data_IF_262767650085
#
_entry.id   IF_262767650085
#
_cell.length_a   1.000
_cell.length_b   1.000
_cell.length_c   1.000
_cell.angle_alpha   90.00
_cell.angle_beta   90.00
_cell.angle_gamma   90.00
#
_symmetry.space_group_name_H-M   'P 1'
#
loop_
_entity.id
_entity.type
_entity.pdbx_description
1 polymer ?
#
# COMPACT_ATOMS: atom_id res chain seq x y z
N UNK A 1 9.49 -45.15 1.49
CA UNK A 1 9.24 -44.49 2.20
C UNK A 1 9.22 -42.96 1.47
N UNK A 2 10.44 -42.31 1.08
CA UNK A 2 10.73 -41.35 0.12
C UNK A 2 10.14 -40.74 -0.76
N UNK A 3 9.66 -41.74 -2.18
CA UNK A 3 8.45 -41.83 -2.86
C UNK A 3 6.66 -41.40 -2.77
N UNK A 4 6.68 -41.64 -1.79
CA UNK A 4 5.28 -41.56 -0.50
C UNK A 4 5.76 -40.38 -0.62
N UNK A 5 6.33 -39.72 -0.17
CA UNK A 5 7.06 -38.33 0.69
C UNK A 5 6.32 -37.70 -0.46
N UNK A 6 7.44 -37.79 -1.55
CA UNK A 6 7.44 -36.67 -2.56
C UNK A 6 5.77 -36.80 -3.23
N UNK A 7 5.13 -37.65 -3.47
CA UNK A 7 4.19 -38.31 -3.70
C UNK A 7 2.57 -36.96 -2.86
N UNK A 8 3.30 -37.32 -1.92
CA UNK A 8 1.96 -36.44 -0.55
C UNK A 8 2.76 -34.95 -0.73
N UNK A 9 3.66 -34.41 -0.86
CA UNK A 9 4.21 -33.11 -1.13
C UNK A 9 3.79 -32.34 -2.60
N UNK A 10 3.49 -33.59 -3.46
CA UNK A 10 2.74 -32.92 -5.12
C UNK A 10 1.52 -33.03 -5.11
N UNK A 11 0.57 -33.51 -4.02
CA UNK A 11 -0.51 -33.85 -3.86
C UNK A 11 -0.74 -31.78 -3.28
N UNK A 12 0.12 -31.84 -2.07
CA UNK A 12 -0.18 -30.15 -1.05
C UNK A 12 -0.02 -29.46 -2.56
N UNK A 13 1.50 -29.60 -3.23
CA UNK A 13 2.23 -28.56 -4.25
C UNK A 13 0.57 -28.23 -4.98
N UNK A 14 -0.20 -29.39 -5.42
CA UNK A 14 -1.74 -29.49 -6.40
C UNK A 14 -2.65 -28.70 -5.39
N UNK A 15 -2.99 -29.08 -4.36
CA UNK A 15 -4.24 -28.30 -3.56
C UNK A 15 -3.98 -26.88 -3.51
N UNK A 16 -2.16 -26.53 -2.99
CA UNK A 16 -2.15 -25.48 -3.08
C UNK A 16 -2.26 -24.14 -4.48
N UNK A 17 -1.86 -24.60 -5.01
CA UNK A 17 -1.94 -24.13 -6.72
C UNK A 17 -3.23 -24.34 -6.90
N UNK A 18 -4.00 -25.25 -6.82
CA UNK A 18 -5.92 -25.02 -6.80
C UNK A 18 -6.39 -24.18 -6.12
N UNK A 19 -6.25 -24.37 -4.96
CA UNK A 19 -6.95 -23.26 -4.37
C UNK A 19 -6.29 -21.83 -4.31
N UNK A 20 -5.19 -21.66 -4.36
CA UNK A 20 -4.66 -19.78 -5.18
C UNK A 20 -5.88 -19.58 -6.54
N UNK A 21 -5.75 -20.81 -7.60
CA UNK A 21 -6.23 -20.16 -8.74
C UNK A 21 -7.46 -19.75 -8.47
N UNK A 22 -8.05 -20.89 -7.68
CA UNK A 22 -9.92 -20.71 -7.21
C UNK A 22 -10.13 -18.86 -6.79
N UNK A 23 -9.20 -19.19 -5.83
CA UNK A 23 -9.01 -17.49 -4.77
C UNK A 23 -8.83 -16.29 -6.13
N UNK A 24 -7.85 -16.35 -6.96
CA UNK A 24 -7.46 -15.57 -7.83
C UNK A 24 -8.67 -15.06 -8.55
N UNK A 25 -9.30 -16.24 -9.31
CA UNK A 25 -10.47 -16.15 -9.82
C UNK A 25 -11.69 -15.73 -9.59
N UNK A 26 -12.20 -16.01 -8.05
CA UNK A 26 -13.21 -15.66 -7.44
C UNK A 26 -13.03 -13.81 -7.42
N UNK A 27 -11.45 -13.84 -7.11
CA UNK A 27 -11.45 -12.18 -7.15
C UNK A 27 -11.58 -11.90 -7.77
N UNK A 28 -10.90 -12.29 -9.51
CA UNK A 28 -10.91 -11.66 -10.84
C UNK A 28 -12.94 -10.90 -11.15
N UNK A 29 -12.91 -12.16 -11.19
CA UNK A 29 -14.77 -12.11 -10.96
C UNK A 29 -15.55 -10.88 -10.11
N UNK A 30 -15.00 -10.72 -8.90
CA UNK A 30 -15.58 -9.55 -7.79
C UNK A 30 -15.45 -8.57 -8.21
N UNK A 31 -13.54 -8.27 -8.34
CA UNK A 31 -13.45 -7.44 -9.35
C UNK A 31 -14.69 -6.40 -10.90
N UNK A 32 -14.81 -7.18 -11.69
CA UNK A 32 -15.84 -7.43 -13.04
C UNK A 32 -17.02 -6.74 -12.31
N UNK A 33 -17.76 -7.60 -11.17
CA UNK A 33 -18.91 -7.50 -10.55
C UNK A 33 -19.15 -5.56 -10.34
N UNK A 34 -17.93 -5.06 -9.38
CA UNK A 34 -17.92 -3.87 -8.80
C UNK A 34 -17.77 -3.19 -10.06
N UNK A 35 -16.88 -3.77 -10.86
CA UNK A 35 -16.93 -2.28 -12.70
C UNK A 35 -18.37 -2.37 -13.12
N UNK A 36 -18.76 -3.57 -13.22
CA UNK A 36 -20.37 -3.66 -13.90
C UNK A 36 -21.45 -2.88 -12.97
N UNK A 37 -21.22 -2.64 -11.64
CA UNK A 37 -21.96 -1.44 -10.91
C UNK A 37 -21.80 -0.51 -11.34
N UNK A 38 -19.97 -0.19 -11.35
CA UNK A 38 -20.39 1.14 -11.06
C UNK A 38 -20.04 1.83 -12.27
N UNK A 39 -20.12 1.18 -13.77
CA UNK A 39 -20.37 1.61 -14.75
C UNK A 39 -21.71 1.88 -15.02
N UNK A 40 -22.76 0.91 -14.64
CA UNK A 40 -23.77 0.78 -14.58
C UNK A 40 -24.57 2.44 -13.75
N UNK A 41 -24.00 2.73 -13.05
CA UNK A 41 -24.25 3.86 -11.85
C UNK A 41 -24.15 5.38 -12.52
N UNK A 42 -22.90 4.93 -13.54
CA UNK A 42 -22.22 6.44 -13.83
C UNK A 42 -23.07 6.34 -15.48
N UNK A 43 -24.21 5.38 -15.62
CA UNK A 43 -24.94 5.60 -17.14
C UNK A 43 -26.15 6.30 -15.90
N UNK A 44 -26.35 5.58 -15.53
CA UNK A 44 -27.85 5.99 -14.76
C UNK A 44 -27.84 7.66 -14.48
N UNK A 45 -26.73 8.53 -13.84
CA UNK A 45 -26.83 9.34 -13.46
C UNK A 45 -26.13 10.21 -14.10
N UNK A 46 -25.54 10.07 -15.89
CA UNK A 46 -25.24 10.64 -16.81
C UNK A 46 -26.52 11.02 -17.67
N UNK A 47 -26.96 9.91 -18.08
CA UNK A 47 -27.85 9.77 -18.62
C UNK A 47 -29.40 9.57 -18.92
N UNK A 48 -29.73 9.12 -17.73
CA UNK A 48 -31.18 8.99 -17.05
C UNK A 48 -31.30 9.76 -15.68
N UNK A 49 -30.18 10.31 -15.21
CA UNK A 49 -30.77 11.46 -14.18
C UNK A 49 -31.27 12.69 -14.51
N UNK A 50 -32.33 13.42 -13.53
CA UNK A 50 -33.24 14.11 -13.77
C UNK A 50 -32.71 15.50 -14.31
N UNK A 51 -32.66 16.29 -15.43
CA UNK A 51 -32.45 17.49 -15.72
C UNK A 51 -33.04 18.63 -15.08
N UNK A 52 -32.57 18.72 -13.98
CA UNK A 52 -32.52 19.63 -12.81
C UNK A 52 -32.54 20.95 -13.71
N UNK A 53 -33.86 21.27 -14.42
CA UNK A 53 -34.21 22.39 -15.06
C UNK A 53 -33.66 23.73 -14.47
N UNK A 54 -32.79 24.44 -14.57
CA UNK A 54 -32.24 25.39 -14.98
C UNK A 54 -30.63 26.09 -14.37
N UNK A 55 -29.60 24.87 -13.92
CA UNK A 55 -28.20 24.93 -13.98
C UNK A 55 -27.93 24.64 -15.17
N UNK A 56 -27.10 25.54 -15.93
CA UNK A 56 -25.90 26.01 -17.21
C UNK A 56 -25.44 24.63 -17.48
N UNK A 57 -25.71 23.94 -18.75
CA UNK A 57 -24.87 22.48 -18.95
C UNK A 57 -23.18 22.94 -19.00
N UNK A 58 -22.99 22.42 -17.73
CA UNK A 58 -21.58 22.22 -17.52
C UNK A 58 -21.16 21.29 -18.30
N UNK A 59 -20.28 21.93 -19.64
CA UNK A 59 -20.07 20.92 -20.62
C UNK A 59 -19.08 20.01 -20.09
N UNK A 60 -19.91 18.94 -19.64
CA UNK A 60 -18.91 17.33 -18.60
C UNK A 60 -18.35 17.34 -20.15
N UNK A 61 -17.00 17.52 -20.48
CA UNK A 61 -15.95 17.15 -21.41
C UNK A 61 -16.06 15.75 -21.51
N UNK A 62 -16.42 15.15 -22.61
CA UNK A 62 -16.95 14.00 -23.04
C UNK A 62 -15.47 13.28 -22.95
N UNK A 63 -14.11 14.02 -22.71
CA UNK A 63 -13.42 12.90 -22.80
C UNK A 63 -13.17 12.38 -21.02
N UNK A 64 -13.61 12.92 -19.94
CA UNK A 64 -13.77 13.37 -18.92
C UNK A 64 -14.40 12.25 -18.53
N UNK A 65 -15.58 12.00 -19.34
CA UNK A 65 -16.61 11.11 -19.12
C UNK A 65 -16.21 9.53 -19.58
N UNK A 66 -15.25 9.59 -20.27
CA UNK A 66 -14.65 8.28 -21.35
C UNK A 66 -13.70 7.99 -20.44
N UNK A 67 -12.35 8.78 -19.57
CA UNK A 67 -11.27 8.54 -18.91
C UNK A 67 -12.01 7.97 -17.55
N UNK A 68 -13.17 8.74 -16.98
CA UNK A 68 -13.94 8.08 -15.94
C UNK A 68 -14.61 7.22 -15.80
N UNK A 69 -14.68 6.28 -17.10
CA UNK A 69 -15.82 5.23 -17.53
C UNK A 69 -14.51 4.06 -17.41
N UNK A 70 -13.80 3.77 -17.58
CA UNK A 70 -12.98 2.73 -17.82
C UNK A 70 -11.63 2.79 -16.71
N UNK A 71 -10.67 3.47 -16.40
CA UNK A 71 -8.98 3.49 -16.20
C UNK A 71 -9.54 3.50 -14.28
N UNK A 72 -10.39 4.82 -14.08
CA UNK A 72 -10.74 4.79 -12.63
C UNK A 72 -11.43 3.87 -12.37
N UNK A 73 -12.69 3.57 -13.05
CA UNK A 73 -13.40 2.75 -12.55
C UNK A 73 -12.60 1.03 -12.26
N UNK A 74 -11.78 0.76 -12.87
CA UNK A 74 -10.95 -0.49 -12.98
C UNK A 74 -9.76 -0.42 -11.89
N UNK A 75 -9.66 0.88 -11.32
CA UNK A 75 -8.59 1.35 -10.01
C UNK A 75 -9.11 0.98 -9.20
N UNK A 76 -10.45 1.55 -9.13
CA UNK A 76 -11.26 1.27 -8.09
C UNK A 76 -12.04 0.30 -7.52
N UNK A 77 -12.81 -0.35 -8.51
CA UNK A 77 -13.14 -1.54 -8.82
C UNK A 77 -11.97 -2.89 -7.86
N UNK A 78 -10.47 -2.85 -8.73
CA UNK A 78 -9.51 -3.48 -8.08
C UNK A 78 -8.73 -3.37 -6.54
N UNK A 79 -9.19 -2.09 -6.25
CA UNK A 79 -8.63 -2.00 -5.18
C UNK A 79 -10.08 -2.30 -3.92
N UNK A 80 -11.19 -2.09 -4.39
CA UNK A 80 -12.23 -2.76 -3.04
C UNK A 80 -12.57 -4.50 -3.46
N UNK A 81 -11.80 -5.24 -4.58
CA UNK A 81 -11.69 -6.23 -4.70
C UNK A 81 -10.18 -6.94 -3.87
N UNK A 82 -9.66 -6.31 -3.46
CA UNK A 82 -8.03 -6.47 -3.12
C UNK A 82 -8.33 -6.59 -1.39
N UNK A 83 -9.51 -5.23 -1.00
CA UNK A 83 -9.14 -4.64 0.02
C UNK A 83 -9.43 -5.49 1.36
N UNK A 84 -10.33 -6.65 1.00
CA UNK A 84 -10.19 -7.60 2.17
C UNK A 84 -9.53 -8.55 1.79
N UNK A 85 -9.72 -9.54 0.73
CA UNK A 85 -8.88 -10.59 0.55
C UNK A 85 -7.39 -10.75 0.48
N UNK A 86 -7.18 -9.54 -0.15
CA UNK A 86 -5.23 -8.84 -0.07
C UNK A 86 -4.72 -8.85 1.28
N UNK A 87 -5.17 -8.50 1.94
CA UNK A 87 -4.81 -8.95 3.67
C UNK A 87 -4.75 -9.32 4.10
N UNK A 88 -6.44 -10.25 4.12
CA UNK A 88 -6.39 -11.87 4.75
C UNK A 88 -5.42 -12.43 4.52
N UNK A 89 -5.26 -12.78 3.04
CA UNK A 89 -4.55 -14.06 2.64
C UNK A 89 -2.48 -13.62 2.69
N UNK A 90 -2.44 -12.28 3.15
CA UNK A 90 -0.91 -12.10 3.53
C UNK A 90 -0.60 -12.19 5.02
N UNK A 91 -1.71 -11.61 5.61
CA UNK A 91 -1.41 -12.16 6.87
C UNK A 91 -1.75 -13.71 7.73
N UNK A 92 -2.76 -14.32 6.92
CA UNK A 92 -3.04 -15.94 6.99
C UNK A 92 -1.42 -16.75 6.72
N UNK A 93 -1.00 -16.14 5.68
CA UNK A 93 0.95 -16.74 5.27
C UNK A 93 1.50 -16.39 6.44
N UNK A 94 1.74 -15.46 6.68
CA UNK A 94 2.85 -14.37 7.51
C UNK A 94 2.57 -15.37 8.71
N UNK A 95 1.37 -15.27 9.52
CA UNK A 95 1.09 -15.82 10.70
C UNK A 95 1.20 -17.35 10.91
N UNK A 96 0.50 -18.15 9.66
CA UNK A 96 0.74 -19.31 9.48
C UNK A 96 2.15 -19.60 9.25
N UNK A 97 2.96 -18.76 8.85
CA UNK A 97 4.62 -19.44 8.41
C UNK A 97 5.52 -19.13 9.80
N UNK A 98 5.21 -17.54 10.61
CA UNK A 98 5.54 -17.27 11.82
C UNK A 98 5.29 -18.86 13.01
N UNK A 99 3.51 -19.51 13.02
CA UNK A 99 3.41 -20.21 13.71
C UNK A 99 4.32 -21.72 13.76
N UNK A 100 4.25 -22.03 12.34
CA UNK A 100 5.36 -22.90 12.18
C UNK A 100 6.72 -23.05 12.78
N UNK A 101 7.21 -21.53 12.73
CA UNK A 101 8.65 -21.66 13.32
C UNK A 101 8.65 -21.04 14.31
N UNK A 102 7.61 -21.14 15.07
CA UNK A 102 7.18 -21.42 16.79
C UNK A 102 7.61 -22.59 16.76
N UNK A 103 6.48 -23.51 16.29
CA UNK A 103 6.66 -24.48 16.18
C UNK A 103 7.96 -25.41 16.22
N UNK A 104 9.06 -25.07 15.36
CA UNK A 104 9.93 -25.38 14.87
C UNK A 104 11.37 -25.12 15.98
N UNK A 105 11.74 -23.83 16.08
CA UNK A 105 12.43 -23.73 17.46
C UNK A 105 11.75 -22.38 18.15
N UNK A 106 11.83 -22.56 18.83
CA UNK A 106 10.79 -20.77 19.55
C UNK A 106 11.91 -20.09 19.74
N UNK A 107 13.12 -20.43 20.20
CA UNK A 107 14.54 -19.46 20.36
C UNK A 107 14.66 -18.41 19.29
N UNK A 108 14.73 -18.87 18.23
CA UNK A 108 15.28 -18.26 16.80
C UNK A 108 14.10 -17.49 16.58
N UNK A 109 13.03 -18.10 16.24
CA UNK A 109 11.45 -17.69 16.06
C UNK A 109 11.39 -16.23 17.07
N UNK A 110 11.56 -16.01 18.25
CA UNK A 110 11.33 -15.08 18.94
C UNK A 110 12.23 -13.83 18.41
N UNK A 111 13.69 -14.12 18.10
CA UNK A 111 14.63 -13.49 17.44
C UNK A 111 13.75 -12.72 16.29
N UNK A 112 13.19 -14.03 15.33
CA UNK A 112 12.69 -13.23 13.78
C UNK A 112 11.56 -12.00 13.99
N UNK A 113 10.78 -12.63 15.24
CA UNK A 113 9.63 -11.47 15.58
C UNK A 113 10.03 -10.12 15.96
N UNK A 114 11.22 -10.07 16.82
CA UNK A 114 11.63 -8.96 17.83
C UNK A 114 12.61 -8.56 16.23
N UNK A 115 13.17 -8.75 15.40
CA UNK A 115 13.48 -8.12 14.19
C UNK A 115 12.28 -6.88 13.55
N UNK A 116 10.60 -7.70 13.24
CA UNK A 116 9.79 -6.87 12.84
C UNK A 116 9.36 -5.97 13.55
N UNK A 117 9.27 -6.25 14.79
CA UNK A 117 9.00 -5.06 15.90
C UNK A 117 9.31 -3.42 15.55
N UNK A 118 10.19 -2.87 15.24
CA UNK A 118 10.55 -2.08 14.49
C UNK A 118 10.07 -1.59 13.83
N UNK A 119 9.33 -2.32 12.65
CA UNK A 119 8.84 -1.73 11.47
C UNK A 119 6.87 -1.47 11.90
N UNK A 120 6.89 -2.64 13.08
CA UNK A 120 5.38 -2.12 13.33
C UNK A 120 4.88 -0.74 13.72
N UNK A 121 6.41 -0.05 15.23
CA UNK A 121 6.41 1.01 15.46
C UNK A 121 6.48 1.87 14.16
N UNK A 122 7.92 1.81 13.38
CA UNK A 122 8.60 2.85 12.73
C UNK A 122 7.07 3.25 11.36
N UNK A 123 6.75 2.20 11.06
CA UNK A 123 6.03 2.43 9.80
C UNK A 123 5.03 3.16 10.19
N UNK A 124 3.95 2.75 10.77
CA UNK A 124 3.22 4.18 11.27
C UNK A 124 3.06 5.53 11.74
N UNK A 125 4.15 5.79 12.44
CA UNK A 125 4.81 6.53 13.01
C UNK A 125 5.35 7.85 11.51
N UNK A 126 6.51 7.09 10.67
CA UNK A 126 6.93 7.71 9.30
C UNK A 126 5.63 7.80 8.24
N UNK A 127 4.70 7.16 8.02
CA UNK A 127 3.68 7.36 7.11
C UNK A 127 2.89 8.36 8.11
N UNK A 128 2.26 8.78 8.92
CA UNK A 128 1.58 10.07 9.35
C UNK A 128 2.45 11.32 9.23
N UNK A 129 3.87 11.38 9.46
CA UNK A 129 5.08 12.23 8.94
C UNK A 129 4.81 12.59 7.61
N UNK A 130 4.79 11.32 6.32
CA UNK A 130 4.59 11.33 5.43
C UNK A 130 3.44 11.92 4.92
N UNK A 131 2.46 12.10 5.49
CA UNK A 131 0.95 12.19 4.91
C UNK A 131 0.80 13.31 5.52
N UNK A 132 1.32 13.89 6.20
CA UNK A 132 1.11 15.48 7.18
C UNK A 132 1.85 16.40 6.15
N UNK A 133 3.14 15.81 5.62
CA UNK A 133 4.17 17.00 4.57
C UNK A 133 3.45 17.02 3.53
N UNK A 134 2.74 15.66 2.77
CA UNK A 134 1.89 15.52 1.87
C UNK A 134 1.20 16.63 1.30
N UNK A 135 0.43 16.36 2.56
CA UNK A 135 -1.00 18.00 2.55
C UNK A 135 -0.48 19.32 2.61
N UNK A 136 1.27 19.82 3.61
CA UNK A 136 1.33 20.85 3.03
C UNK A 136 2.16 20.86 1.82
N UNK A 137 2.38 19.90 1.36
CA UNK A 137 3.23 19.89 -0.27
C UNK A 137 2.07 20.27 -1.24
N UNK A 138 0.97 19.74 -1.22
CA UNK A 138 -0.50 19.60 -2.22
C UNK A 138 -1.10 21.30 -2.09
N UNK A 139 -1.03 21.59 -0.75
CA UNK A 139 -1.76 23.21 -0.56
C UNK A 139 -0.33 24.34 -1.22
N UNK A 140 0.55 23.87 -0.97
CA UNK A 140 1.68 25.39 -1.31
C UNK A 140 1.74 25.21 -3.27
N UNK A 141 1.20 23.65 -3.78
CA UNK A 141 1.62 23.52 -5.17
C UNK A 141 0.02 24.35 -5.61
N UNK A 142 -1.15 24.29 -4.31
CA UNK A 142 -2.13 24.73 -5.02
C UNK A 142 -2.25 26.72 -5.02
N UNK A 143 -1.33 27.24 -4.28
CA UNK A 143 -1.11 27.94 -4.23
C UNK A 143 -0.02 28.84 -4.90
N UNK A 144 0.86 27.87 -5.74
CA UNK A 144 1.39 28.61 -6.63
C UNK A 144 0.93 28.08 -8.04
N UNK A 145 -0.09 27.75 -8.10
CA UNK A 145 -0.86 27.23 -9.36
C UNK A 145 -1.96 28.56 -9.15
N UNK A 146 -2.25 29.08 -8.23
CA UNK A 146 -3.15 30.41 -7.89
C UNK A 146 -2.59 31.98 -8.16
N UNK A 147 -0.95 31.81 -7.95
CA UNK A 147 -0.17 32.75 -8.13
C UNK A 147 -0.10 33.00 -9.90
N UNK A 148 -0.47 31.45 -10.73
CA UNK A 148 -0.02 31.39 -12.25
C UNK A 148 -1.07 31.90 -13.17
N UNK A 149 -1.83 31.77 -12.47
CA UNK A 149 -3.80 31.28 -13.13
C UNK A 149 -4.06 32.81 -12.48
N UNK A 150 -4.67 33.01 -11.32
CA UNK A 150 -5.13 34.73 -11.18
C UNK A 150 -4.33 35.66 -11.52
N UNK A 151 -3.41 35.77 -11.37
CA UNK A 151 -2.48 36.79 -12.20
C UNK A 151 -2.48 38.21 -11.06
N UNK A 152 -2.63 38.07 -9.91
CA UNK A 152 -2.85 38.93 -8.98
C UNK A 152 -2.52 40.22 -9.37
N UNK A 153 -3.79 41.25 -9.77
CA UNK A 153 -3.42 42.43 -10.77
C UNK A 153 -2.75 43.24 -10.09
N UNK A 154 -3.00 43.44 -8.25
CA UNK A 154 -2.45 44.41 -7.48
C UNK A 154 -1.07 44.29 -6.75
N UNK A 155 -0.12 43.38 -7.50
CA UNK A 155 0.92 42.51 -7.36
C UNK A 155 2.32 43.22 -8.04
N UNK A 156 3.06 44.00 -8.09
CA UNK A 156 4.55 44.23 -9.07
C UNK A 156 4.98 42.70 -9.73
N UNK A 157 5.54 42.84 -10.87
CA UNK A 157 6.20 41.55 -10.90
C UNK A 157 7.06 41.05 -10.14
N UNK A 158 8.02 41.71 -9.72
CA UNK A 158 9.37 41.58 -8.80
C UNK A 158 8.80 40.71 -7.31
N UNK A 159 7.09 41.52 -6.50
CA UNK A 159 6.49 40.79 -5.62
C UNK A 159 6.18 39.60 -6.05
N UNK A 160 5.34 39.05 -7.34
CA UNK A 160 4.71 38.32 -7.96
C UNK A 160 5.86 37.02 -7.86
N UNK A 161 7.26 37.45 -8.56
CA UNK A 161 8.28 36.17 -8.90
C UNK A 161 8.90 36.02 -7.33
N UNK A 162 8.87 36.88 -6.29
CA UNK A 162 9.28 36.96 -4.51
C UNK A 162 8.24 35.37 -4.10
N UNK A 163 6.92 36.08 -4.13
CA UNK A 163 6.11 35.14 -3.66
C UNK A 163 6.17 33.45 -4.14
N UNK A 164 6.30 33.49 -5.66
CA UNK A 164 6.29 32.33 -6.07
C UNK A 164 7.56 31.80 -5.81
N UNK A 165 8.95 32.30 -5.38
CA UNK A 165 10.04 31.90 -5.24
C UNK A 165 10.31 30.92 -3.68
N UNK A 166 9.28 31.93 -2.82
CA UNK A 166 9.02 31.12 -1.92
C UNK A 166 8.21 30.33 -1.17
N UNK A 167 7.35 30.11 -2.39
CA UNK A 167 6.51 29.04 -2.14
C UNK A 167 6.91 27.71 -2.94
N UNK A 168 7.62 27.84 -4.02
CA UNK A 168 8.33 26.87 -4.58
C UNK A 168 9.56 25.90 -3.77
N UNK A 169 10.42 27.05 -3.00
CA UNK A 169 11.35 26.68 -2.30
C UNK A 169 10.58 25.83 -0.98
N UNK A 170 9.04 26.67 -0.62
CA UNK A 170 8.36 25.83 0.49
C UNK A 170 8.54 24.14 0.02
N UNK A 171 7.51 24.37 -1.54
CA UNK A 171 7.03 22.86 -1.96
C UNK A 171 8.15 22.02 -1.93
N UNK A 172 9.49 22.06 -2.42
CA UNK A 172 10.35 21.12 -2.09
C UNK A 172 11.00 20.86 -1.16
N UNK A 173 11.56 21.63 -0.20
CA UNK A 173 11.95 21.52 1.60
C UNK A 173 10.62 20.56 1.71
N UNK A 174 9.46 20.75 1.82
CA UNK A 174 8.21 19.72 2.06
C UNK A 174 8.63 18.28 1.24
N UNK A 175 8.97 18.27 0.01
CA UNK A 175 9.07 16.76 -1.29
C UNK A 175 10.71 16.34 -0.21
N UNK A 176 11.30 16.78 -0.04
CA UNK A 176 12.64 16.65 0.77
C UNK A 176 12.38 15.57 1.87
N UNK A 177 11.68 16.65 2.56
CA UNK A 177 10.94 15.70 3.89
C UNK A 177 10.50 14.23 3.95
N UNK A 178 9.40 14.67 3.08
CA UNK A 178 8.81 13.11 2.65
C UNK A 178 10.01 11.85 2.07
N UNK A 179 10.63 12.46 0.65
CA UNK A 179 11.99 11.39 0.57
C UNK A 179 12.43 10.70 1.95
N UNK A 180 12.97 12.24 2.77
CA UNK A 180 13.92 11.45 3.85
C UNK A 180 13.18 9.91 4.36
N UNK A 181 11.98 10.27 5.09
CA UNK A 181 11.66 9.58 5.78
C UNK A 181 10.99 7.76 5.09
N UNK A 182 10.76 8.51 3.54
CA UNK A 182 10.08 7.32 2.50
C UNK A 182 11.43 6.26 2.67
N UNK A 183 12.64 6.84 1.99
CA UNK A 183 13.74 5.97 2.16
C UNK A 183 14.62 5.11 3.52
N UNK A 184 14.23 6.08 4.45
CA UNK A 184 14.24 5.56 5.71
C UNK A 184 13.89 3.80 5.76
N UNK A 185 12.38 4.67 5.61
CA UNK A 185 11.38 3.30 5.74
C UNK A 185 11.75 2.12 4.55
N UNK A 186 12.21 2.43 3.47
CA UNK A 186 12.52 1.24 2.58
C UNK A 186 14.06 1.36 3.22
N UNK A 187 14.93 1.62 3.75
CA UNK A 187 15.91 1.21 3.95
C UNK A 187 16.08 0.01 5.29
N UNK A 188 14.68 0.52 6.55
CA UNK A 188 14.60 -0.44 7.24
C UNK A 188 14.33 -1.46 7.10
N UNK A 189 13.70 -1.62 5.58
CA UNK A 189 12.60 -3.15 5.01
C UNK A 189 13.67 -3.46 4.92
N UNK A 190 14.51 -3.39 3.63
CA UNK A 190 15.81 -4.14 3.13
C UNK A 190 16.87 -4.25 3.73
N UNK A 191 17.01 -3.50 5.23
CA UNK A 191 18.29 -4.25 6.24
C UNK A 191 17.40 -5.04 7.20
N UNK A 192 15.63 -5.64 7.46
CA UNK A 192 15.66 -6.33 8.21
C UNK A 192 15.80 -7.52 7.09
N UNK A 193 15.36 -7.77 5.88
CA UNK A 193 15.29 -8.85 5.27
C UNK A 193 16.71 -9.22 5.13
N UNK A 194 17.67 -8.63 4.85
CA UNK A 194 19.36 -8.92 4.68
C UNK A 194 19.83 -9.83 6.10
N UNK A 195 19.10 -8.67 7.15
CA UNK A 195 19.61 -9.41 8.93
C UNK A 195 19.05 -10.61 9.00
N UNK A 196 17.76 -10.95 8.44
CA UNK A 196 17.11 -12.10 8.66
C UNK A 196 17.94 -13.29 9.04
N UNK A 197 18.57 -13.68 7.76
CA UNK A 197 19.16 -14.81 7.54
C UNK A 197 20.47 -14.90 8.44
N UNK A 198 21.06 -13.65 8.52
CA UNK A 198 21.91 -13.57 9.53
C UNK A 198 22.28 -13.85 10.99
N UNK A 199 21.29 -13.31 11.17
CA UNK A 199 20.14 -13.67 12.48
C UNK A 199 20.14 -15.33 13.11
N UNK A 200 19.53 -15.29 11.81
CA UNK A 200 19.37 -17.28 12.01
C UNK A 200 20.33 -17.63 11.97
N UNK A 201 21.66 -17.53 10.82
CA UNK A 201 22.40 -18.42 11.14
C UNK A 201 23.76 -17.84 12.15
N UNK A 202 23.54 -16.52 12.76
CA UNK A 202 24.23 -16.39 14.20
C UNK A 202 23.78 -17.39 15.29
N UNK A 203 22.57 -17.01 15.56
CA UNK A 203 21.92 -17.34 17.44
C UNK A 203 21.50 -18.87 16.34
N UNK A 204 20.93 -19.28 15.64
CA UNK A 204 20.82 -20.78 15.63
C UNK A 204 22.17 -21.42 15.57
N UNK A 205 23.38 -20.96 14.49
CA UNK A 205 24.41 -22.02 14.29
C UNK A 205 25.22 -21.74 15.64
N UNK A 206 24.92 -21.02 17.00
CA UNK A 206 25.48 -20.85 18.21
C UNK A 206 24.58 -22.17 18.94
N UNK A 207 23.15 -22.34 18.73
CA UNK A 207 22.15 -23.41 19.28
C UNK A 207 22.47 -24.86 18.70
N UNK A 208 23.47 -24.99 17.48
CA UNK A 208 23.42 -26.06 16.52
C UNK A 208 25.05 -26.43 17.54
N UNK A 209 26.01 -25.60 17.54
CA UNK A 209 27.20 -25.63 18.30
C UNK A 209 27.33 -25.97 20.13
N UNK A 210 25.99 -25.80 20.26
CA UNK A 210 25.49 -26.74 21.91
C UNK A 210 24.71 -27.74 21.78
N UNK A 211 24.25 -28.21 20.44
CA UNK A 211 23.25 -29.80 20.34
C UNK A 211 22.35 -29.25 20.53
N UNK A 212 21.70 -28.02 20.63
CA UNK A 212 20.28 -27.48 20.71
C UNK A 212 19.19 -27.75 19.68
N UNK A 213 19.91 -27.47 18.38
CA UNK A 213 19.26 -27.40 16.84
C UNK A 213 20.42 -28.07 16.38
N UNK A 214 19.44 -28.60 15.30
CA UNK A 214 19.95 -29.40 14.19
C UNK A 214 20.15 -28.38 12.71
N UNK A 215 21.52 -28.95 11.74
CA UNK A 215 21.51 -27.85 11.16
C UNK A 215 20.51 -27.83 9.78
N UNK A 216 19.59 -29.12 9.71
CA UNK A 216 18.34 -28.77 9.21
C UNK A 216 17.26 -27.65 9.81
N UNK A 217 17.41 -26.85 10.84
CA UNK A 217 16.61 -26.11 11.47
C UNK A 217 17.11 -24.87 10.84
N UNK A 218 18.46 -24.89 11.25
CA UNK A 218 18.75 -23.39 10.25
C UNK A 218 18.39 -23.04 8.75
N UNK A 219 18.21 -24.56 8.04
CA UNK A 219 17.71 -23.96 6.62
C UNK A 219 16.29 -24.11 6.39
N UNK A 220 15.12 -24.38 7.42
CA UNK A 220 13.60 -24.49 7.59
C UNK A 220 13.92 -22.82 8.05
N UNK A 221 14.66 -22.38 8.95
CA UNK A 221 14.42 -21.24 9.20
C UNK A 221 15.17 -20.02 7.96
N UNK A 222 15.94 -20.36 7.77
CA UNK A 222 16.24 -19.38 6.82
C UNK A 222 15.14 -19.48 5.30
N UNK A 223 14.79 -20.40 4.90
CA UNK A 223 13.20 -20.50 4.06
C UNK A 223 12.16 -20.06 4.43
N UNK A 224 12.07 -20.74 5.96
CA UNK A 224 11.09 -19.91 6.60
C UNK A 224 10.87 -18.46 7.22
N UNK A 225 11.54 -17.77 7.07
CA UNK A 225 12.51 -15.97 7.66
C UNK A 225 11.68 -15.73 5.96
N UNK A 226 12.01 -15.67 4.89
CA UNK A 226 11.92 -15.57 3.74
C UNK A 226 10.35 -15.25 3.25
N UNK A 227 10.13 -16.52 3.57
CA UNK A 227 8.18 -17.06 3.49
C UNK A 227 7.66 -15.64 4.08
N UNK A 228 7.63 -15.67 5.28
CA UNK A 228 7.11 -14.42 6.33
C UNK A 228 7.69 -12.93 5.64
N UNK A 229 8.98 -12.59 5.47
CA UNK A 229 9.20 -11.01 4.80
C UNK A 229 8.42 -10.92 3.75
N UNK A 230 8.50 -11.47 2.34
CA UNK A 230 7.41 -11.18 1.35
C UNK A 230 6.12 -10.69 1.73
N UNK A 231 4.60 -11.48 2.61
CA UNK A 231 3.63 -11.22 2.91
C UNK A 231 3.85 -9.86 3.99
N UNK A 232 4.71 -9.94 4.90
CA UNK A 232 4.96 -8.87 5.58
C UNK A 232 4.93 -7.43 5.08
N UNK A 233 5.66 -7.62 4.01
CA UNK A 233 6.08 -6.14 3.06
C UNK A 233 4.96 -5.81 2.23
N UNK A 234 4.00 -6.86 2.05
CA UNK A 234 3.03 -6.56 1.32
C UNK A 234 1.96 -6.43 2.09
N UNK A 235 2.06 -6.43 3.01
CA UNK A 235 0.78 -6.03 4.34
C UNK A 235 1.50 -4.40 4.85
N UNK A 236 2.60 -4.15 4.63
CA UNK A 236 3.07 -2.91 5.19
C UNK A 236 2.75 -2.12 3.43
N UNK A 237 3.05 -2.11 3.00
CA UNK A 237 2.81 -1.64 1.18
C UNK A 237 1.10 -1.39 1.13
N UNK A 238 -0.12 -2.12 1.64
CA UNK A 238 -1.07 -2.07 1.58
C UNK A 238 -1.50 -1.13 2.45
N UNK A 239 -0.89 -1.50 3.82
CA UNK A 239 -1.40 -0.28 4.73
C UNK A 239 -0.48 1.56 4.19
N UNK A 240 0.41 1.20 3.91
CA UNK A 240 1.01 2.73 3.46
C UNK A 240 -0.41 3.65 1.92
N UNK A 241 -0.57 2.16 1.23
CA UNK A 241 -1.30 3.31 0.04
C UNK A 241 -2.63 3.61 0.81
N UNK A 242 -3.46 2.83 1.54
CA UNK A 242 -4.48 3.03 1.92
C UNK A 242 -4.44 4.35 2.80
N UNK A 243 -3.07 4.36 3.50
CA UNK A 243 -3.52 5.89 4.38
C UNK A 243 -2.71 6.93 3.81
N UNK A 244 -2.17 6.43 2.26
CA UNK A 244 -1.95 7.57 1.58
C UNK A 244 -3.18 7.97 0.51
N UNK A 245 -4.36 7.18 0.40
CA UNK A 245 -5.62 7.25 -0.42
C UNK A 245 -6.64 7.99 0.58
N UNK A 246 -6.46 7.58 1.81
CA UNK A 246 -7.24 8.52 2.86
C UNK A 246 -6.66 10.09 2.80
N UNK A 247 -5.58 10.17 2.52
CA UNK A 247 -5.14 11.38 2.61
C UNK A 247 -5.55 12.49 1.70
N UNK A 248 -5.18 11.85 0.71
CA UNK A 248 -6.05 12.53 -0.98
C UNK A 248 -7.37 12.25 -0.58
N UNK A 249 -8.36 11.17 -0.56
CA UNK A 249 -9.49 11.29 -0.11
C UNK A 249 -9.82 12.96 0.67
N UNK A 250 -9.31 13.11 2.12
CA UNK A 250 -9.55 14.06 2.88
C UNK A 250 -9.29 15.27 2.19
N UNK A 251 -7.98 15.68 1.39
CA UNK A 251 -7.45 16.87 0.68
C UNK A 251 -9.07 17.09 -0.33
N UNK A 252 -9.36 16.43 -0.97
CA UNK A 252 -10.56 16.46 -1.81
C UNK A 252 -11.95 17.02 -1.14
N UNK A 253 -12.46 16.44 -0.24
CA UNK A 253 -13.57 16.76 0.39
C UNK A 253 -13.59 18.26 1.27
N UNK A 254 -12.05 18.06 1.73
CA UNK A 254 -12.48 19.62 2.30
C UNK A 254 -12.03 20.84 1.74
N UNK A 255 -12.19 20.56 -0.29
CA UNK A 255 -12.28 21.44 -0.77
C UNK A 255 -13.24 21.37 -2.44
N UNK A 256 -13.85 20.41 -1.27
CA UNK A 256 -15.81 20.77 -1.82
C UNK A 256 -16.97 21.69 -1.14
N UNK A 257 -17.03 22.68 -1.88
CA UNK A 257 -18.27 23.47 -0.98
C UNK A 257 -19.24 22.42 -0.28
N UNK A 258 -19.46 22.42 1.13
CA UNK A 258 -20.33 21.73 2.05
C UNK A 258 -21.58 22.04 1.59
N UNK A 259 -22.12 21.13 1.01
CA UNK A 259 -23.20 20.48 0.73
C UNK A 259 -24.06 21.03 1.80
N UNK A 260 -24.93 22.23 2.19
CA UNK A 260 -25.68 22.37 3.07
C UNK A 260 -27.29 21.66 2.26
N UNK A 261 -27.17 21.04 3.24
CA UNK A 261 -28.58 19.80 3.16
C UNK A 261 -29.76 20.92 3.80
#
# INVERSE_FOLDING_TARGET
MLLLLCALYLVVLLVQGGLKYTLNVYRGSLVEGIALQLRDRIFAVLVDGPLKRGEQQVAIDKGAVVSMTSAEVEEVAGFVGDSISFPLLQAGTAFGTLGYLFWVQPEIAAFAVALFIPQIVLVPIGQRRINRWAAIHARLLRKLGGVIVTGDVRLTHAHRARRFGKLSRGARSTRVLIYRVKFFLTFLGNFIDAVGPLIVLAVGGYLVLQGRAEVGTLVVFISGFQKVADPWDQLLTFYRTTSNARTKYRLIVDTLPAQRA
#
